data_IF_370076028363
#
_entry.id   IF_370076028363
#
_cell.length_a   1.000
_cell.length_b   1.000
_cell.length_c   1.000
_cell.angle_alpha   90.00
_cell.angle_beta   90.00
_cell.angle_gamma   90.00
#
_symmetry.space_group_name_H-M   'P 1'
#
loop_
_entity.id
_entity.type
_entity.pdbx_description
1 polymer ?
#
# COMPACT_ATOMS: atom_id res chain seq x y z
N UNK A 1 10.79 9.47 -14.62
CA UNK A 1 10.45 8.51 -15.17
C UNK A 1 9.38 8.08 -14.15
N UNK A 2 7.96 7.77 -14.41
CA UNK A 2 6.65 7.73 -13.62
C UNK A 2 6.77 5.99 -13.57
N UNK A 3 6.65 5.44 -12.57
CA UNK A 3 6.84 3.80 -12.16
C UNK A 3 5.84 3.91 -12.62
N UNK A 4 5.37 2.58 -13.32
CA UNK A 4 4.18 2.35 -14.07
C UNK A 4 3.61 1.11 -12.77
N UNK A 5 2.97 2.55 -12.22
CA UNK A 5 1.92 1.16 -10.98
C UNK A 5 1.68 2.25 -9.91
N UNK A 6 2.02 3.20 -10.04
CA UNK A 6 1.64 4.28 -8.11
C UNK A 6 0.05 4.67 -8.95
N UNK A 7 -1.10 4.53 -7.91
CA UNK A 7 -1.91 5.35 -7.97
C UNK A 7 -2.27 6.47 -8.24
N UNK A 8 -2.13 7.27 -9.11
CA UNK A 8 -2.51 8.29 -9.29
C UNK A 8 -3.86 9.17 -8.60
N UNK A 9 -3.93 10.49 -8.42
CA UNK A 9 -4.94 10.87 -7.87
C UNK A 9 -6.65 10.82 -8.89
N UNK A 10 -6.05 10.40 -10.51
CA UNK A 10 -6.88 10.02 -11.29
C UNK A 10 -7.65 8.50 -11.48
N UNK A 11 -6.68 7.81 -11.47
CA UNK A 11 -6.83 6.32 -10.83
C UNK A 11 -7.68 6.15 -9.83
N UNK A 12 -7.44 6.91 -8.52
CA UNK A 12 -7.69 6.68 -7.10
C UNK A 12 -9.54 7.08 -7.71
N UNK A 13 -9.96 8.03 -8.66
CA UNK A 13 -11.38 8.52 -8.97
C UNK A 13 -11.89 7.25 -9.64
N UNK A 14 -11.10 5.91 -10.31
CA UNK A 14 -11.89 4.91 -11.01
C UNK A 14 -12.32 4.02 -10.11
N UNK A 15 -11.64 4.13 -8.74
CA UNK A 15 -12.06 3.16 -7.40
C UNK A 15 -13.47 2.85 -7.42
N UNK A 16 -14.31 2.04 -7.29
CA UNK A 16 -15.36 1.70 -7.23
C UNK A 16 -15.63 1.67 -5.53
N UNK A 17 -16.56 2.67 -4.97
CA UNK A 17 -17.14 2.19 -3.03
C UNK A 17 -17.36 1.13 -3.09
N UNK A 18 -16.58 0.36 -1.75
CA UNK A 18 -16.79 -0.64 -1.71
C UNK A 18 -17.39 -0.69 -0.20
N UNK A 19 -18.59 -1.42 0.26
CA UNK A 19 -19.20 -1.42 1.37
C UNK A 19 -18.38 -2.32 3.07
N UNK A 20 -17.02 -3.00 1.95
CA UNK A 20 -16.50 -3.61 3.06
C UNK A 20 -15.25 -3.98 2.78
N UNK A 21 -14.28 -4.12 3.92
CA UNK A 21 -12.93 -4.35 3.90
C UNK A 21 -12.54 -5.44 3.06
N UNK A 22 -13.19 -6.26 3.20
CA UNK A 22 -12.83 -7.61 2.52
C UNK A 22 -13.19 -6.78 0.62
N UNK A 23 -14.12 -6.49 0.29
CA UNK A 23 -14.49 -6.74 -1.06
C UNK A 23 -13.38 -5.61 -1.71
N UNK A 24 -12.86 -4.33 -0.84
CA UNK A 24 -11.99 -3.38 -1.14
C UNK A 24 -10.57 -4.63 -1.82
N UNK A 25 -10.49 -5.08 -0.54
CA UNK A 25 -8.77 -6.19 -0.68
C UNK A 25 -9.34 -6.85 -1.93
N UNK A 26 -10.36 -7.64 -2.03
CA UNK A 26 -10.05 -8.84 -3.29
C UNK A 26 -9.90 -7.70 -4.35
N UNK A 27 -10.57 -6.47 -4.60
CA UNK A 27 -10.47 -5.73 -5.60
C UNK A 27 -9.33 -5.41 -6.13
N UNK A 28 -8.48 -5.30 -4.82
CA UNK A 28 -7.01 -4.31 -5.07
C UNK A 28 -6.06 -5.94 -5.31
N UNK A 29 -6.94 -7.03 -4.80
CA UNK A 29 -5.68 -8.25 -4.89
C UNK A 29 -5.64 -8.66 -6.47
N UNK A 30 -7.39 -8.59 -6.96
CA UNK A 30 -7.26 -8.94 -8.52
C UNK A 30 -6.82 -8.14 -9.28
N UNK A 31 -6.68 -6.62 -9.12
CA UNK A 31 -5.50 -5.99 -10.16
C UNK A 31 -4.32 -6.11 -9.81
N UNK A 32 -3.96 -6.16 -8.64
CA UNK A 32 -2.46 -6.09 -8.30
C UNK A 32 -1.22 -7.31 -8.13
N UNK A 33 -2.60 -8.08 -7.39
CA UNK A 33 -1.85 -9.77 -7.47
C UNK A 33 -1.05 -9.21 -6.16
N UNK A 34 0.26 -10.41 -6.34
CA UNK A 34 1.25 -10.09 -5.12
C UNK A 34 1.79 -8.99 -4.67
N UNK A 35 1.98 -7.95 -5.23
CA UNK A 35 2.20 -6.87 -4.70
C UNK A 35 1.93 -6.23 -3.86
N UNK A 36 0.54 -6.37 -4.07
CA UNK A 36 -0.32 -5.58 -2.84
C UNK A 36 -0.70 -6.40 -1.48
N UNK A 37 0.37 -5.96 -0.35
CA UNK A 37 0.57 -6.64 0.60
C UNK A 37 0.15 -6.13 1.96
N UNK A 38 -0.35 -6.99 2.74
CA UNK A 38 -1.01 -6.32 4.39
C UNK A 38 -0.03 -6.61 4.93
N UNK A 39 0.38 -4.82 5.86
CA UNK A 39 1.39 -4.67 6.58
C UNK A 39 0.73 -4.69 8.11
N UNK A 40 -0.13 -4.47 8.55
CA UNK A 40 -1.24 -4.77 10.01
C UNK A 40 -2.42 -3.97 9.91
N UNK A 41 -3.02 -3.52 10.88
CA UNK A 41 -3.95 -3.56 11.02
C UNK A 41 -4.11 -2.32 12.46
N UNK A 42 -4.38 -1.58 12.69
CA UNK A 42 -4.42 -0.83 13.75
C UNK A 42 -6.15 -0.11 14.36
N UNK A 43 -6.73 0.01 15.03
CA UNK A 43 -8.01 0.54 15.39
C UNK A 43 -8.03 2.61 15.02
N UNK A 44 -8.49 2.69 14.44
CA UNK A 44 -8.50 4.25 14.52
C UNK A 44 -10.20 4.62 14.68
N UNK A 45 -10.65 5.78 15.34
CA UNK A 45 -11.41 6.11 15.49
C UNK A 45 -12.75 5.43 16.12
N UNK A 46 -12.70 3.83 16.38
CA UNK A 46 -13.56 2.73 16.86
C UNK A 46 -13.86 2.03 15.54
N UNK A 47 -12.78 2.08 14.29
CA UNK A 47 -12.97 1.46 13.35
C UNK A 47 -11.77 0.62 12.98
N UNK A 48 -11.71 -0.55 12.87
CA UNK A 48 -10.33 -1.25 12.48
C UNK A 48 -9.68 -0.54 10.81
N UNK A 49 -8.66 0.00 11.07
CA UNK A 49 -8.12 0.41 9.62
C UNK A 49 -6.81 -0.85 9.27
N UNK A 50 -6.91 -1.09 8.23
CA UNK A 50 -5.44 -2.43 7.81
C UNK A 50 -5.06 -1.18 6.78
N UNK A 51 -3.94 -1.69 7.11
CA UNK A 51 -2.72 -0.41 6.12
C UNK A 51 -1.68 -1.53 5.28
N UNK A 52 -1.88 -1.24 3.84
CA UNK A 52 -1.20 -2.35 2.53
C UNK A 52 -0.11 -1.23 2.06
N UNK A 53 0.87 -1.99 1.72
CA UNK A 53 1.90 -1.63 0.61
C UNK A 53 1.50 -2.29 -0.64
N UNK A 54 1.41 -1.22 -1.52
CA UNK A 54 1.64 -1.51 -3.30
C UNK A 54 2.92 -1.29 -3.40
N UNK A 55 3.63 -2.90 -3.80
CA UNK A 55 4.94 -2.58 -4.12
C UNK A 55 5.26 -1.94 -5.55
N UNK A 56 5.99 -1.59 -5.97
CA UNK A 56 6.21 -0.51 -7.43
C UNK A 56 7.29 -0.74 -7.81
N UNK A 57 8.80 -1.27 -6.83
CA UNK A 57 9.55 -1.56 -7.32
C UNK A 57 9.91 -2.54 -6.35
N UNK A 58 9.64 -3.93 -6.75
CA UNK A 58 10.29 -4.98 -5.84
C UNK A 58 11.42 -4.78 -5.25
N UNK A 59 12.59 -4.48 -6.57
CA UNK A 59 14.12 -4.76 -6.07
C UNK A 59 14.56 -3.45 -5.20
N UNK A 60 14.06 -2.59 -5.53
CA UNK A 60 14.30 -1.60 -4.44
C UNK A 60 13.30 -1.65 -3.04
N UNK A 61 12.31 -2.43 -3.31
CA UNK A 61 11.67 -2.62 -1.71
C UNK A 61 12.40 -3.61 -0.95
N UNK A 62 12.57 -5.07 -1.83
CA UNK A 62 13.58 -6.08 -0.98
C UNK A 62 14.71 -5.77 -0.61
N UNK A 63 15.51 -4.79 -1.28
CA UNK A 63 16.92 -3.94 -0.58
C UNK A 63 16.98 -3.21 0.46
N UNK A 64 15.61 -2.60 0.71
CA UNK A 64 15.50 -1.41 1.70
C UNK A 64 14.78 -2.19 3.08
N UNK A 65 14.36 -3.39 2.21
CA UNK A 65 13.68 -3.70 3.66
C UNK A 65 14.69 -4.73 4.16
N UNK A 66 15.58 -5.44 3.40
CA UNK A 66 16.84 -6.26 3.54
C UNK A 66 18.08 -5.54 4.45
N UNK A 67 18.35 -4.22 3.89
CA UNK A 67 18.92 -3.24 4.50
C UNK A 67 18.38 -2.53 5.88
N UNK A 68 16.89 -2.46 6.23
CA UNK A 68 16.39 -2.26 7.45
C UNK A 68 16.26 -3.02 8.39
N UNK A 69 16.16 -4.45 8.26
CA UNK A 69 16.71 -5.36 9.25
C UNK A 69 17.80 -5.86 9.37
N UNK A 70 18.76 -5.49 8.30
CA UNK A 70 20.00 -5.73 8.91
C UNK A 70 20.45 -5.09 9.83
N UNK A 71 20.31 -3.36 9.67
CA UNK A 71 21.14 -2.20 10.04
C UNK A 71 20.14 -1.69 11.55
N UNK A 72 18.99 -1.95 11.51
CA UNK A 72 17.86 -1.09 12.43
C UNK A 72 17.64 -0.03 11.80
N UNK A 73 17.74 0.57 10.96
CA UNK A 73 17.68 2.13 10.27
C UNK A 73 17.93 2.19 8.79
N UNK A 74 17.07 3.00 8.16
CA UNK A 74 16.85 3.12 6.53
C UNK A 74 18.14 3.85 6.26
N UNK A 75 18.69 3.40 5.34
CA UNK A 75 20.33 4.06 5.21
C UNK A 75 19.75 4.60 3.68
N UNK A 76 19.14 4.07 2.79
CA UNK A 76 18.28 5.29 1.53
C UNK A 76 16.82 5.29 2.13
N UNK A 77 16.30 5.89 2.07
CA UNK A 77 15.09 5.82 2.48
C UNK A 77 14.07 6.71 1.73
N UNK A 78 14.74 7.17 0.36
CA UNK A 78 13.94 8.09 -0.69
C UNK A 78 13.66 6.75 -1.53
N UNK A 79 14.60 5.96 -1.96
CA UNK A 79 14.14 4.95 -3.00
C UNK A 79 13.65 4.03 -2.28
N UNK A 80 13.81 3.58 -0.71
CA UNK A 80 12.86 2.54 -0.55
C UNK A 80 11.63 3.59 -0.34
N UNK A 81 10.89 4.24 0.64
CA UNK A 81 10.00 4.93 0.74
C UNK A 81 9.30 4.91 -0.88
N UNK A 82 9.67 5.26 -1.96
CA UNK A 82 9.05 5.46 -3.19
C UNK A 82 9.10 4.10 -4.29
N UNK A 83 9.49 2.91 -3.73
CA UNK A 83 9.27 1.74 -3.82
C UNK A 83 8.35 0.91 -3.33
N UNK A 84 7.28 1.39 -2.61
CA UNK A 84 5.81 0.99 -2.68
C UNK A 84 5.48 2.12 -2.53
N UNK A 85 3.62 2.43 -2.31
CA UNK A 85 2.67 3.24 -1.94
C UNK A 85 2.24 2.28 -0.82
N UNK A 86 1.43 2.76 -0.26
CA UNK A 86 1.12 2.83 1.39
C UNK A 86 -0.49 2.95 1.15
N UNK A 87 -1.38 2.34 1.04
CA UNK A 87 -2.92 2.46 1.01
C UNK A 87 -3.73 1.63 2.08
N UNK A 88 -4.58 2.28 3.06
CA UNK A 88 -5.34 2.07 3.93
C UNK A 88 -6.93 2.19 3.68
N UNK A 89 -7.74 0.58 3.98
CA UNK A 89 -8.47 0.06 3.90
C UNK A 89 -9.44 0.35 5.08
N UNK A 90 -10.17 0.69 5.20
CA UNK A 90 -10.88 1.06 6.47
C UNK A 90 -12.29 -0.49 6.43
N UNK A 91 -12.90 -0.81 7.52
CA UNK A 91 -13.74 -1.80 7.45
C UNK A 91 -15.11 -1.65 7.20
N UNK A 92 -15.24 -0.33 6.97
CA UNK A 92 -16.48 -0.09 6.38
C UNK A 92 -16.24 -0.03 4.44
N UNK A 93 -14.88 -0.27 4.17
CA UNK A 93 -14.58 -0.37 2.58
C UNK A 93 -14.25 1.16 2.35
N UNK A 94 -14.19 2.50 2.76
CA UNK A 94 -13.18 3.25 2.53
C UNK A 94 -11.98 3.30 2.35
N UNK A 95 -11.56 3.41 0.94
CA UNK A 95 -10.23 3.99 1.02
C UNK A 95 -9.58 5.83 1.34
N UNK A 96 -8.19 5.29 1.32
CA UNK A 96 -7.43 6.23 1.60
C UNK A 96 -6.21 5.94 1.00
N UNK A 97 -5.92 6.87 -0.04
CA UNK A 97 -4.44 6.46 -0.68
C UNK A 97 -3.68 7.78 -0.10
N UNK A 98 -1.90 6.71 0.26
CA UNK A 98 -0.98 7.98 0.87
C UNK A 98 -0.58 8.36 -0.24
N UNK A 99 -0.18 10.18 -1.00
CA UNK A 99 0.53 10.48 -2.02
C UNK A 99 1.82 10.98 -1.16
#
# INVERSE_FOLDING_TARGET
MYAPGHISREDEAKIPSFSSHDEARDWFINKYGNTFQLVGSEPIDDQECYFYYLILDEKEFTKGREILLKHGMLVTSMEYLGSYQSIEIFEDGRIHIVH
#
